data_IF_356413198793
#
_entry.id   IF_356413198793
#
_cell.length_a   1.000
_cell.length_b   1.000
_cell.length_c   1.000
_cell.angle_alpha   90.00
_cell.angle_beta   90.00
_cell.angle_gamma   90.00
#
_symmetry.space_group_name_H-M   'P 1'
#
loop_
_entity.id
_entity.type
_entity.pdbx_description
1 polymer ?
#
# COMPACT_ATOMS: atom_id res chain seq x y z
N UNK A 1 -3.72 2.42 27.92
CA UNK A 1 -4.51 2.88 27.29
C UNK A 1 -3.57 2.01 26.40
N UNK A 2 -4.64 1.42 25.07
CA UNK A 2 -4.46 0.33 24.22
C UNK A 2 -3.60 1.12 23.11
N UNK A 3 -2.21 0.45 23.09
CA UNK A 3 -1.70 0.68 21.71
C UNK A 3 -2.42 0.83 20.79
N UNK A 4 -2.94 1.64 19.95
CA UNK A 4 -3.87 1.21 18.80
C UNK A 4 -2.11 1.04 17.70
N UNK A 5 -2.19 0.02 17.32
CA UNK A 5 -1.51 -0.59 16.82
C UNK A 5 -1.76 -0.69 15.07
N UNK A 6 -0.97 0.71 14.53
CA UNK A 6 -0.78 1.04 13.28
C UNK A 6 -0.65 0.03 12.28
N UNK A 7 -2.00 -0.52 11.23
CA UNK A 7 -1.71 -1.48 10.76
C UNK A 7 -1.27 -1.19 9.23
N UNK A 8 -0.17 -1.82 8.92
CA UNK A 8 0.44 -1.54 7.93
C UNK A 8 1.18 -2.86 7.18
N UNK A 9 1.55 -2.43 5.91
CA UNK A 9 2.20 -3.76 4.99
C UNK A 9 1.42 -4.45 4.64
N UNK A 10 1.16 -5.97 4.31
CA UNK A 10 0.70 -6.37 3.83
C UNK A 10 -0.55 -6.70 4.36
N UNK A 11 -1.11 -6.20 5.39
CA UNK A 11 -2.14 -6.09 6.00
C UNK A 11 -3.00 -5.22 6.15
N UNK A 12 -2.46 -4.22 5.60
CA UNK A 12 -3.16 -2.47 5.57
C UNK A 12 -3.61 -2.90 3.63
N UNK A 13 -2.64 -3.38 2.80
CA UNK A 13 -2.87 -3.64 1.73
C UNK A 13 -4.16 -4.78 1.27
N UNK A 14 -4.50 -5.61 2.58
CA UNK A 14 -5.48 -6.49 2.39
C UNK A 14 -6.99 -5.92 2.64
N UNK A 15 -6.70 -5.06 3.64
CA UNK A 15 -8.01 -4.39 4.24
C UNK A 15 -8.48 -3.63 3.02
N UNK A 16 -7.54 -2.63 2.25
CA UNK A 16 -7.81 -1.95 1.09
C UNK A 16 -8.30 -2.36 0.09
N UNK A 17 -7.90 -3.66 -0.28
CA UNK A 17 -8.85 -4.67 -1.00
C UNK A 17 -10.02 -4.61 -0.53
N UNK A 18 -10.34 -5.37 0.43
CA UNK A 18 -11.73 -5.02 0.96
C UNK A 18 -12.28 -3.94 0.68
N UNK A 19 -11.79 -3.14 1.12
CA UNK A 19 -12.41 -1.56 1.18
C UNK A 19 -13.17 -1.54 -0.18
N UNK A 20 -12.36 -1.47 -1.02
CA UNK A 20 -12.42 -1.37 -2.60
C UNK A 20 -12.85 -2.46 -3.42
N UNK A 21 -12.88 -3.52 -2.58
CA UNK A 21 -13.71 -4.57 -3.81
C UNK A 21 -13.00 -5.24 -4.53
N UNK A 22 -11.43 -5.02 -4.10
CA UNK A 22 -10.58 -5.47 -5.42
C UNK A 22 -10.47 -6.62 -5.52
N UNK A 23 -10.64 -7.80 -6.34
CA UNK A 23 -10.70 -9.42 -6.49
C UNK A 23 -9.44 -10.19 -6.14
N UNK A 24 -8.24 -9.34 -6.19
CA UNK A 24 -6.98 -9.93 -5.90
C UNK A 24 -5.50 -8.40 -6.32
N UNK A 25 -4.89 -9.21 -5.70
CA UNK A 25 -3.20 -8.38 -5.64
C UNK A 25 -2.79 -7.97 -7.10
N UNK A 26 -3.20 -8.78 -8.41
CA UNK A 26 -3.35 -8.35 -9.90
C UNK A 26 -4.30 -7.22 -10.04
N UNK A 27 -5.56 -7.45 -9.51
CA UNK A 27 -6.02 -5.67 -9.66
C UNK A 27 -5.40 -4.71 -9.24
N UNK A 28 -5.03 -4.87 -7.34
CA UNK A 28 -4.33 -3.98 -7.20
C UNK A 28 -3.24 -3.51 -8.51
N UNK A 29 -2.68 -3.80 -8.54
CA UNK A 29 -1.62 -3.87 -9.39
C UNK A 29 -1.56 -2.72 -10.77
N UNK A 30 -2.63 -3.31 -11.57
CA UNK A 30 -2.98 -3.05 -12.79
C UNK A 30 -3.96 -1.34 -11.91
N UNK A 31 -4.59 -1.48 -11.39
CA UNK A 31 -4.92 0.09 -10.46
C UNK A 31 -4.01 1.23 -10.20
N UNK A 32 -2.68 0.58 -9.70
CA UNK A 32 -1.41 1.27 -9.48
C UNK A 32 -0.90 1.50 -10.50
N UNK A 33 -1.12 1.05 -12.24
CA UNK A 33 0.29 0.74 -13.00
C UNK A 33 1.54 -0.01 -12.27
N UNK A 34 1.40 -0.77 -11.91
CA UNK A 34 2.66 -1.69 -11.15
C UNK A 34 2.33 -3.37 -12.04
N UNK A 35 3.64 -3.52 -11.57
CA UNK A 35 3.82 -5.18 -11.25
C UNK A 35 3.47 -5.84 -10.14
N UNK A 36 2.71 -6.51 -10.37
CA UNK A 36 1.94 -7.39 -9.12
C UNK A 36 3.18 -8.21 -8.18
N UNK A 37 3.90 -8.52 -8.30
CA UNK A 37 5.71 -8.81 -7.44
C UNK A 37 6.23 -7.75 -7.22
N UNK A 38 6.23 -6.57 -7.75
CA UNK A 38 6.27 -5.22 -6.99
C UNK A 38 5.83 -4.63 -5.64
N UNK A 39 4.37 -4.51 -6.55
CA UNK A 39 4.02 -4.14 -5.70
C UNK A 39 3.69 -5.24 -4.05
N UNK A 40 3.40 -6.48 -4.22
CA UNK A 40 3.83 -7.10 -3.11
C UNK A 40 5.24 -7.17 -2.21
N UNK A 41 6.44 -6.83 -3.20
CA UNK A 41 7.30 -6.73 -2.49
C UNK A 41 7.43 -5.34 -1.51
N UNK A 42 6.53 -4.25 -2.42
CA UNK A 42 6.99 -2.66 -1.60
C UNK A 42 6.12 -3.15 0.03
N UNK A 43 4.96 -3.84 0.16
CA UNK A 43 3.94 -3.74 0.85
C UNK A 43 4.54 -5.05 2.01
N UNK A 44 5.15 -5.85 1.67
CA UNK A 44 6.16 -7.00 2.21
C UNK A 44 7.37 -6.61 2.92
N UNK A 45 7.85 -5.47 2.85
CA UNK A 45 9.14 -4.92 3.04
C UNK A 45 10.07 -5.16 2.46
N UNK A 46 10.16 -6.09 1.53
CA UNK A 46 11.69 -6.71 0.79
C UNK A 46 11.96 -5.57 -0.11
N UNK A 47 11.27 -4.47 -0.70
CA UNK A 47 11.72 -3.44 -1.28
C UNK A 47 11.15 -2.00 -1.22
N UNK A 48 11.78 -1.10 -1.30
CA UNK A 48 11.33 0.55 -1.08
C UNK A 48 11.15 0.89 -2.62
N UNK A 49 9.88 1.21 -2.44
CA UNK A 49 9.34 1.76 -3.64
C UNK A 49 9.97 3.09 -3.99
N UNK A 50 10.42 3.41 -5.56
CA UNK A 50 10.55 5.18 -5.76
C UNK A 50 9.80 5.81 -5.81
N UNK A 51 10.25 7.27 -4.72
CA UNK A 51 9.17 8.45 -4.92
C UNK A 51 8.13 8.28 -6.45
N UNK A 52 8.61 8.61 -7.48
CA UNK A 52 7.74 8.91 -7.98
C UNK A 52 6.70 7.59 -8.43
N UNK A 53 6.81 6.40 -7.79
CA UNK A 53 6.03 5.67 -7.94
C UNK A 53 4.55 5.92 -6.61
N UNK A 54 4.74 6.82 -5.77
CA UNK A 54 3.30 7.41 -4.73
C UNK A 54 2.73 8.00 -5.37
N UNK A 55 2.10 8.67 -6.68
CA UNK A 55 1.12 8.85 -6.85
C UNK A 55 0.64 7.97 -7.79
N UNK A 56 1.35 6.87 -8.35
CA UNK A 56 0.56 5.60 -8.74
C UNK A 56 -0.08 4.94 -7.81
N UNK A 57 0.47 4.59 -6.82
CA UNK A 57 0.04 3.97 -5.50
C UNK A 57 -1.16 4.67 -4.80
N UNK A 58 -0.89 5.80 -4.70
CA UNK A 58 -1.98 6.94 -4.06
C UNK A 58 -3.76 6.85 -5.23
N UNK A 59 -3.24 7.01 -6.12
CA UNK A 59 -4.31 6.80 -6.93
C UNK A 59 -5.14 5.25 -7.10
N UNK A 60 -4.11 4.45 -7.41
CA UNK A 60 -5.01 2.99 -7.22
C UNK A 60 -5.17 2.14 -6.05
N UNK A 61 -4.85 2.75 -4.87
CA UNK A 61 -5.18 2.51 -3.75
C UNK A 61 -6.36 3.24 -2.77
N UNK A 62 -6.65 4.34 -3.52
CA UNK A 62 -7.59 5.39 -3.37
C UNK A 62 -7.21 5.91 -1.60
N UNK A 63 -6.11 6.20 -1.64
CA UNK A 63 -5.32 6.34 -0.26
C UNK A 63 -4.39 8.01 -0.29
N UNK A 64 -4.32 8.92 0.94
CA UNK A 64 -3.61 9.70 0.35
C UNK A 64 -2.35 9.60 0.77
N UNK A 65 -1.54 10.65 0.31
CA UNK A 65 0.43 10.39 0.42
C UNK A 65 0.47 9.71 1.97
N UNK A 66 0.01 10.43 2.97
CA UNK A 66 0.40 10.11 3.97
C UNK A 66 0.19 8.38 4.52
N UNK A 67 -1.05 8.29 3.99
CA UNK A 67 -1.81 6.31 4.42
C UNK A 67 -0.73 6.16 3.32
N UNK A 68 -0.34 6.16 2.34
CA UNK A 68 0.54 5.15 1.50
C UNK A 68 1.56 4.90 2.06
N UNK A 69 2.76 6.20 2.43
CA UNK A 69 3.88 5.90 3.44
C UNK A 69 3.53 5.22 4.63
N UNK A 70 2.91 5.55 5.51
CA UNK A 70 3.11 5.33 6.81
C UNK A 70 2.44 3.49 6.31
N UNK A 71 1.46 3.34 5.11
CA UNK A 71 1.43 1.71 5.24
C UNK A 71 3.04 0.91 4.32
N UNK A 72 3.41 1.83 3.91
CA UNK A 72 5.01 1.61 3.50
C UNK A 72 6.30 1.80 4.60
N UNK A 73 5.67 1.61 6.09
CA UNK A 73 6.43 1.53 7.25
C UNK A 73 6.71 2.96 7.27
N UNK A 74 6.97 3.86 6.53
CA UNK A 74 7.31 5.18 6.98
C UNK A 74 6.79 6.20 8.00
N UNK A 75 7.70 5.98 8.68
CA UNK A 75 7.54 6.81 10.17
C UNK A 75 8.00 8.48 9.83
N UNK A 76 6.85 9.42 10.45
CA UNK A 76 7.01 10.82 10.50
C UNK A 76 6.96 11.06 11.93
N UNK A 77 8.17 11.68 12.55
CA UNK A 77 8.40 12.10 13.73
C UNK A 77 8.07 13.74 13.80
#
# INVERSE_FOLDING_TARGET
MAKSTKVVGLDWLYRKMDEHEYPSLQAVAEACDLNRGNLYRYFAFETRPSIDLLPKLCNGLNASPLEVLTALGIQFD
#
